data_IF_867951022858
#
_entry.id   IF_867951022858
#
_cell.length_a   1.000
_cell.length_b   1.000
_cell.length_c   1.000
_cell.angle_alpha   90.00
_cell.angle_beta   90.00
_cell.angle_gamma   90.00
#
_symmetry.space_group_name_H-M   'P 1'
#
loop_
_entity.id
_entity.type
_entity.pdbx_description
1 polymer ?
#
# COMPACT_ATOMS: atom_id res chain seq x y z
N UNK A 1 4.59 -23.80 47.31
CA UNK A 1 4.10 -24.80 46.31
C UNK A 1 2.30 -24.83 46.14
N UNK A 2 1.68 -23.86 45.98
CA UNK A 2 0.30 -23.22 45.25
C UNK A 2 -0.16 -23.83 43.60
N UNK A 3 -0.58 -24.99 43.34
CA UNK A 3 -1.01 -25.36 42.37
C UNK A 3 -2.67 -24.69 42.51
N UNK A 4 -2.96 -23.45 41.74
CA UNK A 4 -4.44 -23.16 41.62
C UNK A 4 -4.32 -23.12 39.93
N UNK A 5 -5.51 -24.30 39.62
CA UNK A 5 -5.78 -24.70 38.53
C UNK A 5 -7.62 -23.92 38.40
N UNK A 6 -7.75 -22.82 37.55
CA UNK A 6 -8.94 -22.59 37.24
C UNK A 6 -9.07 -22.99 35.88
N UNK A 7 -10.00 -23.87 35.48
CA UNK A 7 -10.75 -24.64 34.30
C UNK A 7 -11.85 -23.74 34.67
N UNK A 8 -12.17 -22.51 33.29
CA UNK A 8 -13.80 -21.81 33.31
C UNK A 8 -13.94 -22.47 32.28
N UNK A 9 -15.43 -23.48 32.12
CA UNK A 9 -16.51 -23.93 31.85
C UNK A 9 -16.50 -23.12 29.96
N UNK A 10 -16.61 -24.20 29.00
CA UNK A 10 -18.08 -23.55 27.97
C UNK A 10 -18.85 -23.72 28.69
N UNK A 11 -19.49 -22.42 27.98
CA UNK A 11 -20.87 -21.70 27.87
C UNK A 11 -21.42 -22.10 26.69
N UNK A 12 -21.81 -22.83 25.92
CA UNK A 12 -22.73 -22.82 24.65
C UNK A 12 -23.68 -22.25 25.07
N UNK A 13 -23.85 -20.84 24.27
CA UNK A 13 -25.21 -19.82 23.91
C UNK A 13 -25.22 -19.82 22.76
N UNK A 14 -26.46 -20.61 22.42
CA UNK A 14 -26.92 -20.43 21.04
C UNK A 14 -27.80 -19.03 20.83
N UNK A 15 -27.29 -18.13 20.27
CA UNK A 15 -28.27 -16.51 20.52
C UNK A 15 -28.41 -17.06 18.87
N UNK A 16 -29.65 -17.64 18.34
CA UNK A 16 -29.62 -17.17 16.75
C UNK A 16 -30.26 -15.64 16.89
N UNK A 17 -29.15 -14.86 16.61
CA UNK A 17 -29.84 -13.24 16.21
C UNK A 17 -29.56 -13.33 13.92
N UNK A 18 -31.13 -13.36 13.95
CA UNK A 18 -31.63 -13.17 12.62
C UNK A 18 -31.43 -11.89 12.41
N UNK A 19 -30.32 -11.09 12.87
CA UNK A 19 -29.69 -9.67 12.61
C UNK A 19 -29.56 -9.67 11.49
N UNK A 20 -30.52 -9.08 10.28
CA UNK A 20 -30.02 -8.22 9.35
C UNK A 20 -30.03 -7.13 10.55
N UNK A 21 -28.52 -6.88 10.55
CA UNK A 21 -28.27 -5.30 10.84
C UNK A 21 -28.98 -4.36 9.58
N UNK A 22 -29.83 -3.66 10.13
CA UNK A 22 -30.57 -2.74 9.86
C UNK A 22 -28.93 -1.66 9.41
N UNK A 23 -28.77 -1.36 7.89
CA UNK A 23 -28.26 -0.25 7.61
C UNK A 23 -29.14 0.66 8.53
N UNK A 24 -28.65 1.88 8.88
CA UNK A 24 -29.57 2.47 9.96
C UNK A 24 -30.35 3.74 8.78
N UNK A 25 -29.62 3.53 7.62
CA UNK A 25 -29.93 4.33 6.04
C UNK A 25 -29.03 5.38 5.65
N UNK A 26 -29.03 5.76 4.81
CA UNK A 26 -27.91 6.35 3.54
C UNK A 26 -27.23 7.62 4.36
N UNK A 27 -28.53 7.94 5.01
CA UNK A 27 -27.51 9.15 6.77
C UNK A 27 -26.91 8.80 7.35
N UNK A 28 -27.82 8.09 7.86
CA UNK A 28 -27.80 7.42 9.44
C UNK A 28 -26.79 6.59 9.49
N UNK A 29 -26.05 5.83 8.69
CA UNK A 29 -24.64 5.20 8.69
C UNK A 29 -23.76 6.06 8.26
N UNK A 30 -23.86 7.48 7.68
CA UNK A 30 -22.77 8.35 6.92
C UNK A 30 -21.63 8.37 8.40
N UNK A 31 -20.56 8.92 7.88
CA UNK A 31 -19.66 8.81 8.69
C UNK A 31 -18.62 9.79 7.59
N UNK A 32 -17.93 10.72 8.32
CA UNK A 32 -17.17 11.66 7.72
C UNK A 32 -15.40 11.33 9.00
N UNK A 33 -15.07 11.69 8.25
CA UNK A 33 -13.47 11.74 8.59
C UNK A 33 -12.43 12.57 8.18
N UNK A 34 -11.97 13.95 9.07
CA UNK A 34 -10.74 14.92 8.81
C UNK A 34 -9.80 14.52 8.86
N UNK A 35 -8.78 13.91 8.37
CA UNK A 35 -7.53 13.96 8.62
C UNK A 35 -6.62 15.28 8.38
N UNK A 36 -5.61 16.04 8.91
CA UNK A 36 -4.69 16.77 9.17
C UNK A 36 -3.48 16.22 9.15
N UNK A 37 -2.87 16.65 8.10
CA UNK A 37 -1.28 16.08 8.49
C UNK A 37 0.07 17.34 7.70
N UNK A 38 1.03 17.44 8.89
CA UNK A 38 1.57 18.05 8.95
C UNK A 38 3.01 17.39 7.76
N UNK A 39 3.80 17.66 6.67
CA UNK A 39 4.19 16.85 6.82
C UNK A 39 5.93 17.22 5.84
N UNK A 40 6.96 17.53 6.59
CA UNK A 40 7.92 17.57 6.48
C UNK A 40 9.04 16.41 5.28
N UNK A 41 9.53 16.69 4.44
CA UNK A 41 10.32 15.80 3.68
C UNK A 41 11.95 16.56 3.23
N UNK A 42 13.13 15.69 3.42
CA UNK A 42 14.06 16.04 3.09
C UNK A 42 15.05 14.71 3.09
N UNK A 43 15.23 15.08 1.35
CA UNK A 43 16.47 14.07 0.75
C UNK A 43 17.52 14.63 0.10
N UNK A 44 18.47 14.29 1.26
CA UNK A 44 19.86 14.85 1.04
C UNK A 44 20.79 13.92 0.07
N UNK A 45 20.87 14.49 -1.16
CA UNK A 45 21.79 13.53 -2.35
C UNK A 45 23.56 14.35 -1.91
N UNK A 46 24.36 13.04 -1.33
CA UNK A 46 25.31 12.89 -0.43
C UNK A 46 26.53 13.45 -2.27
N UNK A 47 26.00 12.70 -3.34
CA UNK A 47 27.02 12.56 -4.54
C UNK A 47 26.76 14.09 -5.28
N UNK A 48 27.85 14.37 -6.59
CA UNK A 48 27.68 15.09 -7.10
C UNK A 48 25.76 14.85 -8.34
N UNK A 49 24.87 15.69 -7.89
CA UNK A 49 23.59 15.39 -8.95
C UNK A 49 23.57 16.85 -9.36
N UNK A 50 22.29 16.59 -10.18
CA UNK A 50 21.81 18.16 -10.52
C UNK A 50 20.91 19.00 -9.87
N UNK A 51 20.59 18.53 -8.85
CA UNK A 51 19.82 18.68 -7.66
C UNK A 51 20.41 17.84 -6.16
N UNK A 52 20.57 19.00 -5.41
CA UNK A 52 21.13 19.15 -4.22
C UNK A 52 20.37 17.87 -3.02
N UNK A 53 18.93 18.49 -3.06
CA UNK A 53 18.15 18.28 -2.33
C UNK A 53 16.88 18.17 -2.96
N UNK A 54 15.93 17.73 -2.68
CA UNK A 54 14.34 17.62 -2.75
C UNK A 54 13.97 17.48 -0.77
N UNK A 55 13.58 18.93 -0.96
CA UNK A 55 13.36 19.24 0.45
C UNK A 55 11.76 20.13 0.50
N UNK A 56 10.72 19.71 0.87
CA UNK A 56 9.77 20.07 0.76
C UNK A 56 8.73 20.16 2.62
N UNK A 57 8.52 21.20 2.46
CA UNK A 57 7.07 20.87 3.83
C UNK A 57 6.01 21.74 3.66
N UNK A 58 4.80 20.56 3.97
CA UNK A 58 3.25 21.26 3.57
C UNK A 58 2.21 20.62 4.53
N UNK A 59 1.13 21.30 4.75
CA UNK A 59 0.08 20.64 5.33
C UNK A 59 -0.96 20.36 4.62
N UNK A 60 -1.52 19.16 4.77
CA UNK A 60 -2.58 18.90 4.01
C UNK A 60 -4.17 18.53 4.98
N UNK A 61 -4.96 18.34 4.37
CA UNK A 61 -6.59 17.96 4.74
C UNK A 61 -7.10 17.26 3.36
N UNK A 62 -7.38 16.25 4.65
CA UNK A 62 -7.93 14.93 4.11
C UNK A 62 -9.21 14.54 4.55
N UNK A 63 -10.44 14.87 3.71
CA UNK A 63 -11.86 14.70 4.41
C UNK A 63 -12.70 13.91 3.30
N UNK A 64 -12.44 12.92 4.02
CA UNK A 64 -13.67 11.71 3.81
C UNK A 64 -14.72 11.68 4.08
N UNK A 65 -15.74 11.26 3.11
CA UNK A 65 -16.75 11.63 3.28
C UNK A 65 -17.86 10.32 3.25
N UNK A 66 -18.65 9.46 3.87
CA UNK A 66 -19.06 8.14 3.48
C UNK A 66 -20.07 8.12 3.63
N UNK A 67 -20.92 7.85 2.93
CA UNK A 67 -22.74 7.51 3.17
C UNK A 67 -22.84 6.12 3.51
N UNK A 68 -23.91 5.95 4.28
CA UNK A 68 -24.70 4.63 4.96
C UNK A 68 -24.91 4.08 2.87
N UNK A 69 -25.83 3.08 3.59
CA UNK A 69 -26.74 2.20 2.00
C UNK A 69 -27.83 2.46 2.34
N UNK A 70 -28.68 2.80 1.08
CA UNK A 70 -30.30 2.80 1.11
C UNK A 70 -30.42 1.35 1.23
N UNK A 71 -32.33 1.61 2.20
CA UNK A 71 -32.46 0.59 2.48
C UNK A 71 -32.92 -0.53 1.91
N UNK A 72 -32.69 -1.93 1.79
CA UNK A 72 -33.68 -2.91 0.77
C UNK A 72 -32.43 -3.83 0.36
N UNK A 73 -33.06 -4.67 -0.98
CA UNK A 73 -32.05 -6.06 -1.11
C UNK A 73 -30.61 -5.50 -1.52
N UNK A 74 -30.86 -4.13 -2.20
CA UNK A 74 -30.04 -4.09 -2.97
C UNK A 74 -29.91 -2.04 -2.41
N UNK A 75 -28.52 -1.61 -2.18
CA UNK A 75 -28.23 -0.88 -1.13
C UNK A 75 -27.52 0.20 -2.22
N UNK A 76 -27.90 1.41 -2.23
CA UNK A 76 -26.99 2.78 -2.65
C UNK A 76 -26.87 3.26 -1.81
N UNK A 77 -25.29 3.61 -2.15
CA UNK A 77 -24.60 4.97 -1.35
C UNK A 77 -23.19 5.41 -2.65
N UNK A 78 -23.07 7.04 -1.26
CA UNK A 78 -21.87 7.59 -2.48
C UNK A 78 -20.85 8.18 -1.48
N UNK A 79 -19.72 8.27 -1.75
CA UNK A 79 -18.75 8.39 -0.80
C UNK A 79 -17.88 9.53 -1.50
N UNK A 80 -17.56 10.72 -1.13
CA UNK A 80 -16.93 12.03 -1.21
C UNK A 80 -15.14 11.93 -0.39
N UNK A 81 -14.08 12.46 -1.00
CA UNK A 81 -13.29 12.93 -1.02
C UNK A 81 -12.52 13.75 -1.48
N UNK A 82 -12.20 15.01 0.04
CA UNK A 82 -11.69 15.95 -0.83
C UNK A 82 -10.27 16.50 -0.02
N UNK A 83 -9.79 16.85 -0.47
CA UNK A 83 -7.98 16.88 -0.52
C UNK A 83 -8.12 18.71 -1.08
N UNK A 84 -7.46 18.62 0.02
CA UNK A 84 -6.02 20.01 0.01
C UNK A 84 -4.79 19.55 0.48
N UNK A 85 -3.74 20.44 -0.36
CA UNK A 85 -2.56 20.76 0.23
C UNK A 85 -1.80 22.26 0.24
N UNK A 86 -1.04 22.70 1.12
CA UNK A 86 -0.99 23.99 1.13
C UNK A 86 0.49 24.07 1.26
N UNK A 87 1.49 25.00 0.73
CA UNK A 87 2.67 24.80 0.76
C UNK A 87 3.42 25.76 2.02
N UNK A 88 4.33 25.30 2.98
CA UNK A 88 5.00 25.84 3.84
C UNK A 88 6.44 26.41 3.65
N UNK A 89 7.36 25.31 2.81
CA UNK A 89 8.48 26.00 2.30
C UNK A 89 8.57 24.77 1.13
N UNK A 90 8.83 25.85 -0.07
CA UNK A 90 9.57 24.89 -1.15
C UNK A 90 10.36 25.37 -1.81
N UNK A 91 11.01 25.59 -2.81
CA UNK A 91 11.39 26.27 -4.10
C UNK A 91 12.37 25.77 -4.99
N UNK A 92 12.41 26.12 -6.01
CA UNK A 92 12.80 25.83 -7.54
C UNK A 92 13.62 24.10 -7.33
N UNK A 93 14.59 24.88 -6.58
CA UNK A 93 15.94 24.11 -6.46
C UNK A 93 15.54 22.70 -5.36
N UNK A 94 14.55 22.59 -4.92
CA UNK A 94 14.03 21.65 -4.14
C UNK A 94 12.62 21.33 -4.01
N UNK A 95 12.29 21.41 -5.15
CA UNK A 95 10.93 20.52 -5.25
C UNK A 95 11.14 18.77 -6.10
N UNK A 96 10.18 18.02 -6.18
CA UNK A 96 9.87 16.49 -6.74
C UNK A 96 10.35 16.20 -5.73
N UNK A 97 9.52 16.08 -3.83
CA UNK A 97 9.23 15.26 -2.60
C UNK A 97 8.14 14.38 -3.10
N UNK A 98 7.25 14.60 -3.88
CA UNK A 98 5.96 14.23 -3.76
C UNK A 98 4.78 14.72 -2.82
N UNK A 99 5.06 15.87 -2.31
CA UNK A 99 4.34 16.59 -1.47
C UNK A 99 3.46 17.40 -2.17
N UNK A 100 4.07 18.14 -3.37
CA UNK A 100 3.89 19.36 -3.89
C UNK A 100 3.74 19.19 -5.42
N UNK A 101 3.02 19.70 -6.22
CA UNK A 101 2.88 19.87 -7.69
C UNK A 101 3.89 20.84 -8.22
N UNK A 102 4.63 20.49 -8.61
CA UNK A 102 5.42 21.97 -9.79
C UNK A 102 5.90 22.16 -11.20
N UNK A 103 5.64 22.85 -11.50
CA UNK A 103 5.58 23.16 -13.16
C UNK A 103 6.89 22.52 -13.61
N UNK A 104 6.56 21.66 -14.68
CA UNK A 104 7.89 21.07 -15.31
C UNK A 104 8.94 21.66 -16.15
N UNK A 105 8.21 22.82 -16.24
CA UNK A 105 9.33 23.76 -16.91
C UNK A 105 10.30 24.87 -16.36
N UNK A 106 9.32 26.13 -14.66
CA UNK A 106 10.19 26.74 -14.58
C UNK A 106 10.26 26.01 -13.23
N UNK A 107 10.18 24.66 -12.59
CA UNK A 107 10.53 23.76 -11.73
C UNK A 107 9.15 24.80 -10.15
N UNK A 108 8.56 25.98 -10.62
CA UNK A 108 7.73 26.78 -9.20
C UNK A 108 7.24 25.43 -8.92
N UNK A 109 6.87 25.68 -7.07
CA UNK A 109 6.06 24.48 -6.43
C UNK A 109 5.16 25.28 -6.50
N UNK A 110 3.57 24.91 -6.48
CA UNK A 110 2.28 25.49 -6.25
C UNK A 110 2.22 25.56 -4.99
N UNK A 111 1.62 26.93 -4.79
CA UNK A 111 0.93 27.14 -3.12
C UNK A 111 -0.06 26.61 -2.29
N UNK A 112 -0.83 25.92 -3.38
CA UNK A 112 -1.60 24.92 -3.09
C UNK A 112 -2.30 24.32 -4.26
N UNK A 113 -3.15 23.09 -3.74
CA UNK A 113 -3.78 22.21 -4.45
C UNK A 113 -4.41 21.77 -3.96
N UNK A 114 -6.00 21.38 -4.84
CA UNK A 114 -6.90 20.40 -4.30
C UNK A 114 -7.53 19.73 -5.03
N UNK A 115 -8.20 18.85 -4.95
CA UNK A 115 -8.65 17.89 -5.68
C UNK A 115 -10.22 17.13 -4.83
N UNK A 116 -11.34 17.00 -5.18
CA UNK A 116 -12.39 16.02 -5.18
C UNK A 116 -13.20 14.92 -6.15
N UNK A 117 -12.87 14.07 -5.22
CA UNK A 117 -13.29 12.58 -6.08
C UNK A 117 -14.68 12.21 -5.37
N UNK A 118 -15.47 11.34 -6.06
CA UNK A 118 -16.69 11.16 -5.94
C UNK A 118 -16.68 9.60 -6.16
N UNK A 119 -17.15 8.55 -5.86
CA UNK A 119 -17.93 7.32 -5.90
C UNK A 119 -18.70 6.85 -5.23
N UNK A 120 -19.72 6.16 -6.39
CA UNK A 120 -21.02 5.92 -6.06
C UNK A 120 -20.42 4.01 -6.02
N UNK A 121 -21.47 3.54 -4.97
CA UNK A 121 -21.62 2.32 -4.75
C UNK A 121 -22.59 1.44 -4.28
N UNK A 122 -22.75 0.81 -4.82
CA UNK A 122 -23.78 -0.32 -4.79
C UNK A 122 -23.32 -1.71 -3.81
N UNK A 123 -24.22 -2.02 -3.13
CA UNK A 123 -24.27 -3.30 -2.09
C UNK A 123 -25.30 -4.40 -2.44
N UNK A 124 -24.70 -5.44 -2.64
CA UNK A 124 -25.92 -6.60 -2.29
C UNK A 124 -25.27 -8.02 -1.88
N UNK A 125 -25.87 -8.44 -0.97
CA UNK A 125 -25.08 -9.64 0.00
C UNK A 125 -24.44 -8.92 0.69
N UNK A 126 -22.88 -9.85 0.45
CA UNK A 126 -21.42 -9.67 1.36
C UNK A 126 -20.63 -8.97 -0.17
N UNK A 127 -21.28 -8.33 -0.93
CA UNK A 127 -20.62 -7.75 -2.17
C UNK A 127 -21.06 -6.02 -2.97
N UNK A 128 -19.72 -5.50 -3.20
CA UNK A 128 -19.48 -4.40 -2.94
C UNK A 128 -19.16 -3.69 -4.28
N UNK A 129 -19.94 -3.16 -4.68
CA UNK A 129 -19.34 -2.62 -6.60
C UNK A 129 -19.31 -1.06 -6.15
N UNK A 130 -18.04 -0.43 -6.40
CA UNK A 130 -17.47 0.83 -6.15
C UNK A 130 -17.23 1.73 -7.99
N UNK A 131 -17.82 2.87 -8.00
CA UNK A 131 -17.85 3.58 -9.51
C UNK A 131 -16.78 4.84 -9.49
N UNK A 132 -16.23 5.34 -9.70
CA UNK A 132 -15.76 6.32 -9.92
C UNK A 132 -14.44 6.63 -9.46
N UNK A 133 -13.65 7.16 -7.56
CA UNK A 133 -12.37 7.46 -7.23
C UNK A 133 -12.32 6.09 -6.58
N UNK A 134 -11.20 5.66 -6.95
CA UNK A 134 -11.35 4.17 -6.31
C UNK A 134 -9.52 4.48 -5.46
N UNK A 135 -9.58 3.62 -4.12
CA UNK A 135 -8.51 3.33 -3.71
C UNK A 135 -8.05 2.27 -3.25
N UNK A 136 -6.80 1.14 -4.09
CA UNK A 136 -6.92 -0.48 -3.96
C UNK A 136 -5.85 0.07 -2.82
N UNK A 137 -5.22 -1.00 -1.97
CA UNK A 137 -4.90 -2.15 -1.61
C UNK A 137 -4.26 -3.41 -1.62
N UNK A 138 -3.93 -3.64 -2.99
CA UNK A 138 -4.02 -5.13 -3.09
C UNK A 138 -2.21 -5.22 -3.80
N UNK A 139 -1.72 -6.38 -3.35
CA UNK A 139 -0.44 -6.48 -4.18
C UNK A 139 0.17 -6.37 -5.80
N UNK A 140 -0.54 -6.32 -6.52
CA UNK A 140 -0.77 -5.72 -7.87
C UNK A 140 -0.72 -4.17 -7.91
N UNK A 141 -1.96 -3.72 -7.62
CA UNK A 141 -2.12 -2.12 -7.23
C UNK A 141 -2.42 -1.38 -6.17
N UNK A 142 -1.45 -0.71 -5.29
CA UNK A 142 -1.48 -0.25 -4.21
C UNK A 142 -1.50 1.61 -4.42
N UNK A 143 -2.56 1.69 -3.94
CA UNK A 143 -2.92 3.63 -4.00
C UNK A 143 -1.91 3.63 -2.95
N UNK A 144 -0.62 4.96 -3.24
CA UNK A 144 0.48 5.22 -2.42
C UNK A 144 -0.21 6.52 -1.28
N UNK A 145 -0.14 6.07 -0.36
CA UNK A 145 -0.07 6.83 1.29
C UNK A 145 0.64 7.49 1.41
N UNK A 146 2.16 7.38 0.52
CA UNK A 146 3.16 7.64 1.28
C UNK A 146 3.77 9.16 1.58
N UNK A 147 2.99 10.31 0.95
CA UNK A 147 2.96 11.57 0.85
C UNK A 147 2.17 12.63 1.53
N UNK A 148 2.14 13.35 1.29
CA UNK A 148 0.73 14.53 1.76
C UNK A 148 -0.76 13.90 1.63
N UNK A 149 -0.89 14.02 -0.07
CA UNK A 149 -2.06 13.47 -0.07
C UNK A 149 -2.10 12.00 -0.95
N UNK A 150 -3.27 11.61 -0.59
CA UNK A 150 -3.17 10.51 -1.17
C UNK A 150 -3.40 9.74 -2.19
N UNK A 151 -2.90 8.93 -2.90
CA UNK A 151 -2.89 8.73 -4.45
C UNK A 151 -4.15 7.75 -4.73
N UNK A 152 -5.13 8.30 -6.09
CA UNK A 152 -6.13 7.24 -6.45
C UNK A 152 -6.17 7.03 -7.94
N UNK A 153 -7.33 5.92 -8.34
CA UNK A 153 -7.84 5.58 -9.48
C UNK A 153 -8.95 5.94 -9.81
N UNK A 154 -8.97 6.23 -11.01
CA UNK A 154 -10.86 5.63 -11.97
C UNK A 154 -11.21 4.40 -12.20
N UNK A 155 -12.31 4.50 -12.23
CA UNK A 155 -12.94 3.14 -12.87
C UNK A 155 -13.43 2.30 -11.66
N UNK A 156 -13.68 1.09 -11.88
CA UNK A 156 -14.58 -0.07 -11.34
C UNK A 156 -14.30 -0.90 -10.79
N UNK A 157 -14.47 -1.18 -9.05
CA UNK A 157 -14.02 -2.03 -8.64
C UNK A 157 -14.90 -2.98 -7.67
N UNK A 158 -15.05 -4.36 -7.39
CA UNK A 158 -15.92 -5.01 -7.12
C UNK A 158 -15.57 -5.84 -6.13
N UNK A 159 -15.41 -6.04 -5.22
CA UNK A 159 -15.25 -6.83 -3.97
C UNK A 159 -15.99 -7.54 -3.20
N UNK A 160 -15.99 -8.88 -3.29
CA UNK A 160 -17.39 -10.41 -2.76
C UNK A 160 -16.67 -10.60 -1.82
N UNK A 161 -17.48 -11.23 -0.76
CA UNK A 161 -17.30 -12.17 0.26
C UNK A 161 -18.33 -12.79 0.41
N UNK A 162 -18.65 -13.86 -0.21
CA UNK A 162 -20.13 -14.61 -0.09
C UNK A 162 -19.95 -15.96 0.57
N UNK A 163 -18.55 -16.26 0.78
CA UNK A 163 -17.71 -16.90 1.15
C UNK A 163 -17.15 -16.34 2.95
N UNK A 164 -17.37 -17.28 3.71
CA UNK A 164 -17.31 -16.48 4.74
C UNK A 164 -14.99 -16.79 5.22
N UNK A 165 -14.37 -17.36 4.09
CA UNK A 165 -12.90 -17.77 3.87
C UNK A 165 -12.76 -17.60 2.44
N UNK A 166 -13.21 -16.94 1.60
CA UNK A 166 -12.80 -16.63 0.39
C UNK A 166 -13.36 -15.03 -0.12
N UNK A 167 -12.45 -14.05 -0.44
CA UNK A 167 -12.46 -12.23 -0.45
C UNK A 167 -11.95 -12.85 -2.04
N UNK A 168 -13.02 -12.52 -3.10
CA UNK A 168 -12.97 -12.39 -4.01
C UNK A 168 -12.15 -10.46 -4.71
N UNK A 169 -12.00 -10.29 -5.53
CA UNK A 169 -11.56 -8.91 -6.29
C UNK A 169 -11.55 -9.02 -7.45
N UNK A 170 -11.91 -7.89 -8.41
CA UNK A 170 -12.42 -7.74 -9.90
C UNK A 170 -12.15 -6.19 -9.95
N UNK A 171 -11.50 -5.79 -10.46
CA UNK A 171 -11.53 -4.24 -10.76
C UNK A 171 -10.99 -3.85 -12.50
N UNK A 172 -11.53 -2.62 -13.04
CA UNK A 172 -11.37 -2.39 -13.87
C UNK A 172 -10.98 -0.27 -14.01
N UNK A 173 -9.67 -0.23 -14.01
CA UNK A 173 -8.66 1.20 -13.53
C UNK A 173 -8.73 1.52 -15.23
N UNK A 174 -8.56 2.83 -15.50
CA UNK A 174 -8.71 3.65 -16.63
C UNK A 174 -7.57 5.19 -16.28
N UNK A 175 -7.84 5.03 -15.39
CA UNK A 175 -6.69 6.62 -15.03
C UNK A 175 -6.37 6.67 -13.42
N UNK A 176 -4.93 7.24 -13.40
CA UNK A 176 -4.45 7.76 -11.70
C UNK A 176 -4.57 8.99 -11.70
N UNK A 177 -4.48 9.33 -10.39
CA UNK A 177 -4.61 10.61 -10.21
C UNK A 177 -3.30 10.22 -8.98
N UNK A 178 -2.14 11.47 -9.40
CA UNK A 178 -0.57 11.01 -8.33
C UNK A 178 -1.23 11.99 -7.51
N UNK A 179 -0.12 11.13 -6.19
CA UNK A 179 -0.66 12.07 -4.89
C UNK A 179 0.47 13.76 -4.98
N UNK A 180 0.62 13.87 -6.39
CA UNK A 180 1.31 15.55 -6.22
C UNK A 180 0.51 15.49 -7.56
N UNK A 181 -0.39 15.63 -7.66
CA UNK A 181 -1.59 16.27 -8.58
C UNK A 181 -2.74 16.74 -8.84
N UNK A 182 -2.90 17.40 -10.05
CA UNK A 182 -4.98 17.87 -10.12
C UNK A 182 -5.40 17.13 -10.68
N UNK A 183 -5.28 16.37 -11.55
CA UNK A 183 -6.21 15.89 -12.29
C UNK A 183 -5.61 14.22 -12.30
N UNK A 184 -6.85 13.45 -13.68
CA UNK A 184 -6.66 12.10 -13.81
C UNK A 184 -5.89 11.77 -15.02
N UNK A 185 -4.80 11.63 -15.04
CA UNK A 185 -4.26 10.63 -15.87
C UNK A 185 -3.69 9.55 -16.89
N UNK A 186 -3.45 9.35 -17.97
CA UNK A 186 -3.33 7.60 -18.25
C UNK A 186 -2.25 7.22 -17.59
N UNK A 187 -2.12 5.92 -17.46
CA UNK A 187 -1.13 4.72 -16.46
C UNK A 187 -0.11 4.46 -17.43
N UNK A 188 1.34 4.68 -16.73
CA UNK A 188 2.54 4.25 -17.44
C UNK A 188 3.26 3.21 -16.33
N UNK A 189 4.59 2.68 -16.67
CA UNK A 189 4.79 1.91 -16.31
C UNK A 189 6.12 2.83 -15.60
N UNK A 190 6.77 2.12 -13.66
CA UNK A 190 7.47 2.87 -13.13
C UNK A 190 8.88 2.74 -13.96
N UNK A 191 9.84 3.86 -14.38
CA UNK A 191 10.90 3.58 -14.70
C UNK A 191 12.16 4.48 -14.30
N UNK A 192 12.10 3.97 -12.71
CA UNK A 192 13.77 4.14 -12.52
C UNK A 192 15.04 3.41 -12.63
N UNK A 193 15.79 4.39 -12.88
CA UNK A 193 16.69 3.36 -13.39
C UNK A 193 17.35 3.17 -15.26
N UNK A 194 15.90 4.05 -15.51
CA UNK A 194 15.67 3.96 -17.23
C UNK A 194 15.19 2.17 -17.32
N UNK A 195 14.83 1.40 -16.42
CA UNK A 195 14.64 -0.41 -16.51
C UNK A 195 13.64 -0.61 -18.17
N UNK A 196 12.79 0.98 -18.18
CA UNK A 196 11.65 0.37 -19.04
C UNK A 196 11.34 1.74 -19.73
N UNK A 197 10.23 1.44 -21.03
CA UNK A 197 9.61 3.21 -21.33
C UNK A 197 9.17 3.81 -20.44
N UNK A 198 9.57 4.60 -19.77
CA UNK A 198 8.61 5.45 -19.38
C UNK A 198 7.84 6.29 -19.67
N UNK A 199 7.65 6.77 -21.07
CA UNK A 199 6.92 7.71 -21.71
C UNK A 199 5.53 6.77 -22.53
N UNK A 200 6.23 5.38 -22.10
CA UNK A 200 5.29 4.53 -22.67
C UNK A 200 3.23 5.02 -21.59
N UNK A 201 2.46 5.19 -22.53
CA UNK A 201 0.87 5.02 -22.10
C UNK A 201 -0.06 4.07 -22.28
N UNK A 202 -0.71 3.58 -20.92
CA UNK A 202 -2.04 2.61 -21.34
C UNK A 202 -3.16 3.32 -21.19
N UNK A 203 -4.20 2.73 -21.61
CA UNK A 203 -5.52 2.97 -21.64
C UNK A 203 -6.55 2.25 -20.45
N UNK A 204 -6.10 1.00 -19.76
CA UNK A 204 -6.67 0.17 -18.85
C UNK A 204 -5.30 -0.51 -18.04
N UNK A 205 -5.77 -0.86 -16.85
CA UNK A 205 -5.58 -1.41 -15.89
C UNK A 205 -6.52 -2.49 -15.14
N UNK A 206 -6.47 -4.04 -15.37
CA UNK A 206 -7.43 -4.75 -15.30
C UNK A 206 -7.08 -5.78 -14.01
N UNK A 207 -7.62 -6.01 -13.09
CA UNK A 207 -7.33 -7.24 -12.04
C UNK A 207 -8.03 -8.17 -11.85
N UNK A 208 -8.14 -9.50 -11.56
CA UNK A 208 -8.83 -10.35 -10.73
C UNK A 208 -8.10 -10.92 -9.91
N UNK A 209 -8.36 -11.50 -8.86
CA UNK A 209 -7.81 -12.40 -7.65
C UNK A 209 -8.42 -12.72 -6.26
N UNK A 210 -8.00 -13.11 -5.48
CA UNK A 210 -8.21 -13.41 -4.15
C UNK A 210 -7.87 -13.89 -3.18
N UNK A 211 -8.19 -13.57 -1.09
CA UNK A 211 -7.54 -14.00 -0.84
C UNK A 211 -8.84 -15.17 -0.03
N UNK A 212 -7.70 -16.17 0.09
CA UNK A 212 -8.49 -17.48 0.40
C UNK A 212 -7.97 -17.80 1.84
N UNK A 213 -8.56 -18.06 3.36
CA UNK A 213 -8.12 -18.39 4.18
C UNK A 213 -8.60 -19.54 4.71
N UNK A 214 -7.05 -20.52 4.56
CA UNK A 214 -7.10 -21.85 4.19
C UNK A 214 -7.19 -22.43 5.87
N UNK A 215 -6.84 -21.54 7.08
CA UNK A 215 -6.79 -22.07 8.06
C UNK A 215 -7.31 -20.40 8.71
N UNK A 216 -7.30 -20.48 10.23
CA UNK A 216 -7.24 -19.09 11.23
C UNK A 216 -5.80 -18.53 11.09
N UNK A 217 -5.05 -19.28 10.68
CA UNK A 217 -3.48 -18.91 10.62
C UNK A 217 -2.76 -18.53 9.30
N UNK A 218 -3.49 -19.23 8.31
CA UNK A 218 -3.36 -19.36 6.75
C UNK A 218 -4.17 -18.63 5.89
N UNK A 219 -3.43 -17.79 5.37
CA UNK A 219 -4.14 -17.12 4.16
C UNK A 219 -3.20 -17.58 3.00
N UNK A 220 -3.82 -17.69 1.97
CA UNK A 220 -3.18 -17.77 0.46
C UNK A 220 -3.85 -16.85 -0.29
N UNK A 221 -3.10 -16.50 -0.86
CA UNK A 221 -3.26 -15.39 -2.02
C UNK A 221 -3.01 -15.65 -3.36
N UNK A 222 -4.25 -15.15 -4.55
CA UNK A 222 -3.77 -14.86 -6.25
C UNK A 222 -4.41 -13.90 -6.77
N UNK A 223 -3.60 -12.99 -7.40
CA UNK A 223 -3.84 -12.21 -8.13
C UNK A 223 -3.15 -11.49 -9.72
N UNK A 224 -3.98 -11.53 -10.63
CA UNK A 224 -3.76 -11.36 -11.71
C UNK A 224 -4.08 -10.19 -12.24
N UNK A 225 -2.98 -9.40 -12.68
CA UNK A 225 -3.51 -8.10 -13.69
C UNK A 225 -2.78 -7.88 -14.63
N UNK A 226 -3.39 -7.01 -15.55
CA UNK A 226 -2.54 -6.50 -16.64
C UNK A 226 -2.73 -5.07 -16.84
N UNK A 227 -1.60 -4.35 -17.44
CA UNK A 227 -1.74 -2.82 -17.75
C UNK A 227 -1.65 -2.88 -19.33
N UNK A 228 -2.69 -3.12 -19.56
CA UNK A 228 -2.69 -3.45 -21.41
C UNK A 228 -1.23 -2.43 -22.20
N UNK A 229 -1.07 -3.12 -22.90
CA UNK A 229 -0.14 -3.09 -23.82
C UNK A 229 1.51 -2.63 -23.48
N UNK A 230 1.50 -2.93 -21.91
CA UNK A 230 2.79 -2.52 -21.21
C UNK A 230 3.08 -4.02 -20.28
N UNK A 231 2.50 -4.35 -19.68
CA UNK A 231 2.60 -5.87 -18.99
C UNK A 231 1.16 -6.42 -18.12
N UNK A 232 1.98 -7.96 -18.14
CA UNK A 232 0.60 -8.67 -17.46
C UNK A 232 1.69 -9.32 -16.00
N UNK A 233 0.82 -9.31 -14.91
CA UNK A 233 1.71 -9.76 -13.72
C UNK A 233 0.63 -10.57 -12.76
N UNK A 234 1.44 -11.84 -12.54
CA UNK A 234 0.63 -13.04 -11.65
C UNK A 234 1.24 -12.74 -10.08
N UNK A 235 0.87 -12.44 -8.84
CA UNK A 235 1.19 -12.50 -7.97
C UNK A 235 0.41 -13.90 -7.17
N UNK A 236 1.87 -14.49 -6.75
CA UNK A 236 0.79 -15.32 -5.65
C UNK A 236 1.95 -15.35 -4.30
N UNK A 237 1.02 -15.69 -3.18
CA UNK A 237 1.54 -14.79 -1.69
C UNK A 237 0.83 -15.95 -1.07
N UNK A 238 1.36 -16.52 0.20
CA UNK A 238 0.48 -16.84 1.39
C UNK A 238 1.36 -16.11 2.71
N UNK A 239 0.62 -16.07 3.72
CA UNK A 239 0.81 -15.56 5.53
C UNK A 239 0.36 -16.53 6.11
N UNK A 240 1.39 -16.47 6.89
CA UNK A 240 0.83 -17.95 7.70
C UNK A 240 1.50 -17.44 9.44
N UNK A 241 0.31 -17.21 10.60
CA UNK A 241 1.02 -17.07 11.44
C UNK A 241 0.62 -17.91 12.76
N UNK A 242 2.09 -18.57 13.00
CA UNK A 242 1.95 -19.76 13.99
C UNK A 242 2.56 -19.64 15.68
N UNK A 243 1.62 -20.10 16.65
CA UNK A 243 2.49 -20.07 17.86
C UNK A 243 3.84 -20.84 17.49
N UNK A 244 5.18 -20.32 17.80
CA UNK A 244 6.01 -21.20 18.11
C UNK A 244 6.98 -20.98 19.70
N UNK A 245 6.82 -21.95 20.31
CA UNK A 245 7.67 -21.53 21.61
C UNK A 245 6.83 -20.60 22.55
N UNK A 246 7.57 -19.65 22.88
CA UNK A 246 6.86 -18.57 23.61
C UNK A 246 6.97 -17.39 22.84
N UNK A 247 6.51 -17.23 22.00
CA UNK A 247 5.84 -16.61 20.63
C UNK A 247 5.44 -16.97 19.50
N UNK A 248 4.96 -16.33 18.23
CA UNK A 248 4.91 -16.50 17.11
C UNK A 248 5.64 -16.13 16.20
N UNK A 249 5.25 -17.12 15.31
CA UNK A 249 6.35 -16.77 13.78
C UNK A 249 5.47 -16.56 12.78
N UNK A 250 5.54 -15.56 12.00
CA UNK A 250 4.97 -15.30 10.92
C UNK A 250 5.92 -15.34 9.63
N UNK A 251 5.18 -15.89 8.87
CA UNK A 251 6.05 -16.33 7.18
C UNK A 251 5.33 -15.83 6.20
N UNK A 252 5.97 -14.82 5.59
CA UNK A 252 5.20 -14.06 4.53
C UNK A 252 5.52 -14.48 2.82
N UNK A 253 5.17 -14.94 2.22
CA UNK A 253 5.88 -15.28 0.74
C UNK A 253 5.37 -14.46 0.10
N UNK A 254 6.10 -13.97 -1.17
CA UNK A 254 5.48 -13.85 -2.61
C UNK A 254 6.54 -13.60 -3.82
N UNK A 255 5.83 -14.15 -4.65
CA UNK A 255 6.11 -14.21 -5.77
C UNK A 255 5.18 -13.48 -6.56
N UNK A 256 5.98 -12.60 -7.42
CA UNK A 256 5.41 -11.91 -8.54
C UNK A 256 5.73 -12.58 -9.93
N UNK A 257 5.06 -12.59 -11.01
CA UNK A 257 5.80 -13.41 -12.03
C UNK A 257 4.91 -12.26 -13.44
N UNK A 258 5.94 -11.88 -13.96
CA UNK A 258 5.97 -10.73 -14.76
C UNK A 258 5.82 -10.51 -16.54
N UNK A 259 5.65 -10.62 -17.16
CA UNK A 259 5.46 -10.91 -18.28
C UNK A 259 5.34 -9.19 -19.38
N UNK A 260 5.79 -9.32 -20.77
CA UNK A 260 5.08 -8.17 -21.55
C UNK A 260 3.86 -8.24 -22.02
N UNK A 261 3.17 -7.18 -22.36
CA UNK A 261 1.75 -7.61 -22.65
C UNK A 261 1.09 -6.56 -23.85
N UNK A 262 0.52 -7.30 -24.93
CA UNK A 262 -0.26 -6.54 -26.19
C UNK A 262 1.24 -6.12 -26.69
N UNK A 263 0.83 -4.62 -27.20
CA UNK A 263 2.23 -4.21 -27.74
C UNK A 263 3.40 -4.10 -27.29
N UNK A 264 3.49 -4.48 -25.94
CA UNK A 264 4.97 -3.89 -25.43
C UNK A 264 5.25 -3.14 -25.69
N UNK A 265 4.70 -1.74 -25.21
CA UNK A 265 5.21 -0.40 -25.28
C UNK A 265 6.00 -0.37 -24.25
N UNK A 266 6.29 -1.14 -23.18
CA UNK A 266 7.22 -0.88 -22.10
C UNK A 266 8.60 -1.13 -22.79
N UNK A 267 8.34 -1.48 -23.61
CA UNK A 267 10.06 -3.06 -24.12
C UNK A 267 9.53 -3.85 -23.21
N UNK A 268 10.97 -4.82 -23.65
CA UNK A 268 10.40 -5.97 -23.09
C UNK A 268 10.39 -6.49 -21.44
N UNK A 269 9.81 -7.63 -21.15
CA UNK A 269 9.38 -7.83 -19.74
C UNK A 269 9.61 -8.81 -19.65
N UNK A 270 10.39 -9.60 -18.52
CA UNK A 270 11.16 -10.89 -18.21
C UNK A 270 11.24 -10.43 -17.17
N UNK A 271 10.45 -11.16 -15.61
CA UNK A 271 10.64 -11.08 -14.58
C UNK A 271 10.22 -11.68 -13.84
N UNK A 272 10.48 -12.62 -12.42
CA UNK A 272 10.07 -13.47 -11.64
C UNK A 272 10.83 -12.74 -10.20
N UNK A 273 10.15 -11.93 -9.60
CA UNK A 273 10.60 -11.78 -8.37
C UNK A 273 10.10 -12.57 -6.91
N UNK A 274 10.97 -13.48 -6.30
CA UNK A 274 10.59 -14.91 -4.91
C UNK A 274 11.14 -13.80 -3.92
N UNK A 275 10.03 -14.35 -3.11
CA UNK A 275 10.64 -13.34 -1.90
C UNK A 275 9.63 -14.47 -0.44
N UNK A 276 10.49 -14.55 0.48
CA UNK A 276 10.24 -15.02 1.64
C UNK A 276 10.67 -14.00 2.96
N UNK A 277 10.06 -13.01 4.23
CA UNK A 277 10.01 -12.62 5.27
C UNK A 277 9.58 -13.43 6.46
N UNK A 278 10.51 -13.69 7.61
CA UNK A 278 9.92 -14.41 8.56
C UNK A 278 10.31 -13.87 9.76
N UNK A 279 9.20 -13.44 10.56
CA UNK A 279 9.21 -12.50 11.90
C UNK A 279 8.79 -13.09 13.03
N UNK A 280 9.95 -13.27 14.21
CA UNK A 280 9.39 -14.20 14.78
C UNK A 280 9.30 -12.67 16.08
N UNK A 281 7.95 -12.99 16.65
CA UNK A 281 7.18 -11.94 17.92
C UNK A 281 7.71 -12.83 19.62
N UNK A 282 8.01 -12.24 20.32
CA UNK A 282 8.29 -12.70 21.69
C UNK A 282 8.01 -10.95 22.38
N UNK A 283 6.74 -11.02 23.40
CA UNK A 283 6.41 -10.12 23.82
C UNK A 283 6.63 -8.69 23.16
N UNK A 284 7.27 -7.36 23.73
CA UNK A 284 7.23 -6.50 22.83
C UNK A 284 8.21 -6.60 21.94
N UNK A 285 8.97 -7.67 21.52
CA UNK A 285 10.01 -7.87 20.70
C UNK A 285 9.29 -7.89 19.17
N UNK A 286 9.86 -7.91 18.25
CA UNK A 286 9.33 -8.82 16.24
C UNK A 286 11.34 -9.12 15.64
N UNK A 287 11.64 -9.81 15.50
CA UNK A 287 12.20 -10.35 15.23
C UNK A 287 12.27 -10.36 13.41
N UNK A 288 12.95 -9.71 12.14
CA UNK A 288 12.47 -10.42 11.26
C UNK A 288 13.67 -10.28 10.01
N UNK A 289 13.88 -11.12 9.37
CA UNK A 289 14.60 -11.42 8.64
C UNK A 289 14.08 -12.13 7.17
N UNK A 290 14.58 -11.54 6.18
CA UNK A 290 13.42 -11.59 4.85
C UNK A 290 14.68 -11.44 3.72
N UNK A 291 15.10 -12.83 2.31
CA UNK A 291 15.41 -12.85 1.27
C UNK A 291 14.45 -12.60 -0.09
N UNK A 292 14.93 -11.35 -0.72
CA UNK A 292 14.22 -11.75 -1.67
C UNK A 292 15.46 -11.81 -3.64
N UNK A 293 14.89 -12.46 -4.81
CA UNK A 293 15.77 -12.54 -5.34
C UNK A 293 14.80 -12.48 -7.22
N UNK A 294 15.31 -11.65 -7.38
CA UNK A 294 14.55 -11.00 -9.11
C UNK A 294 15.48 -12.31 -9.92
N UNK A 295 14.69 -12.77 -11.09
CA UNK A 295 15.47 -13.78 -11.76
C UNK A 295 14.62 -13.34 -13.63
N UNK A 296 15.48 -13.34 -14.59
CA UNK A 296 14.52 -12.98 -15.56
C UNK A 296 15.66 -11.95 -16.15
N UNK A 297 15.08 -11.57 -17.46
CA UNK A 297 16.08 -10.70 -18.75
C UNK A 297 16.06 -9.12 -17.70
N UNK A 298 14.54 -8.81 -16.72
CA UNK A 298 14.21 -7.53 -17.06
C UNK A 298 14.13 -7.05 -15.27
N UNK A 299 13.85 -6.20 -14.85
CA UNK A 299 13.51 -5.36 -13.35
C UNK A 299 12.39 -5.83 -13.19
N UNK A 300 11.35 -5.87 -11.88
CA UNK A 300 10.36 -6.62 -11.98
C UNK A 300 9.39 -4.80 -12.06
N UNK A 301 8.19 -4.73 -13.30
CA UNK A 301 7.48 -3.67 -13.47
C UNK A 301 6.62 -3.29 -12.37
N UNK A 302 6.22 -1.55 -12.41
CA UNK A 302 4.96 -1.42 -11.71
C UNK A 302 4.26 -0.11 -11.90
N UNK A 303 2.71 0.03 -11.31
CA UNK A 303 2.40 1.35 -11.74
C UNK A 303 3.61 2.58 -11.20
N UNK A 304 3.31 3.55 -11.99
CA UNK A 304 4.27 4.55 -11.95
C UNK A 304 3.53 5.55 -10.97
N UNK A 305 4.71 5.88 -10.07
CA UNK A 305 3.84 6.54 -8.62
C UNK A 305 3.19 6.04 -7.61
N UNK A 306 3.21 4.20 -7.65
CA UNK A 306 3.03 3.33 -7.17
C UNK A 306 3.76 3.31 -6.05
N UNK A 307 3.64 2.24 -4.77
CA UNK A 307 4.68 1.60 -4.27
C UNK A 307 4.58 -0.06 -4.43
N UNK A 308 5.52 -0.50 -4.56
CA UNK A 308 5.55 -2.41 -5.09
C UNK A 308 5.48 -2.86 -3.44
N UNK A 309 4.13 -3.74 -3.58
CA UNK A 309 4.30 -4.50 -2.41
C UNK A 309 5.36 -5.86 -2.04
N UNK A 310 6.45 -5.48 -2.00
CA UNK A 310 7.70 -6.55 -2.00
C UNK A 310 7.60 -6.53 -0.59
N UNK A 311 8.82 -7.59 -0.12
CA UNK A 311 9.49 -7.82 1.30
C UNK A 311 10.26 -6.39 1.88
N UNK A 312 10.72 -5.54 1.19
CA UNK A 312 11.15 -4.03 1.12
C UNK A 312 10.40 -2.75 1.24
N UNK A 313 9.24 -3.11 1.07
CA UNK A 313 8.19 -2.74 1.26
C UNK A 313 8.13 -1.48 2.65
N UNK A 314 8.20 -0.03 2.12
CA UNK A 314 8.41 0.93 3.15
C UNK A 314 9.95 1.19 3.41
N UNK A 315 10.44 0.98 2.60
CA UNK A 315 12.36 1.45 2.23
C UNK A 315 11.60 3.03 1.80
N UNK A 316 12.49 4.08 1.94
CA UNK A 316 12.33 5.40 1.58
C UNK A 316 12.98 5.77 0.43
N UNK A 317 14.30 5.34 -0.01
CA UNK A 317 15.27 5.47 -0.85
C UNK A 317 15.16 4.21 -2.07
N UNK A 318 14.96 3.16 -1.95
CA UNK A 318 15.12 2.32 -3.35
C UNK A 318 14.04 1.10 -2.60
N UNK A 319 13.12 0.48 -3.95
CA UNK A 319 12.43 -0.58 -3.92
C UNK A 319 13.16 -1.94 -3.75
N UNK A 320 14.43 -1.91 -4.26
CA UNK A 320 15.42 -3.25 -4.33
C UNK A 320 15.24 -4.13 -5.51
N UNK A 321 14.28 -3.47 -6.73
CA UNK A 321 13.66 -4.10 -7.84
C UNK A 321 14.57 -4.32 -8.97
N UNK A 322 16.15 -3.79 -9.29
CA UNK A 322 16.44 -3.92 -10.10
C UNK A 322 17.02 -5.64 -11.01
N UNK A 323 17.15 -5.10 -12.17
CA UNK A 323 17.27 -6.77 -12.83
C UNK A 323 18.40 -7.57 -12.20
N UNK A 324 18.12 -8.63 -11.85
CA UNK A 324 18.86 -10.05 -11.34
C UNK A 324 18.80 -9.49 -9.81
N UNK A 325 18.64 -8.59 -9.55
CA UNK A 325 18.80 -8.41 -7.70
C UNK A 325 18.73 -9.38 -7.16
N UNK A 326 19.70 -9.63 -6.02
CA UNK A 326 19.37 -10.28 -4.83
C UNK A 326 19.68 -9.15 -3.19
N UNK A 327 18.63 -9.81 -2.88
CA UNK A 327 18.13 -8.67 -1.36
C UNK A 327 18.39 -9.14 -0.77
N UNK A 328 18.52 -8.88 0.72
CA UNK A 328 18.39 -9.58 2.01
C UNK A 328 17.93 -8.20 2.88
N UNK A 329 17.33 -8.86 4.37
CA UNK A 329 16.83 -7.64 5.27
C UNK A 329 16.96 -8.35 6.38
N UNK A 330 17.11 -7.45 7.38
CA UNK A 330 17.10 -7.54 8.83
C UNK A 330 15.97 -6.20 9.31
N UNK A 331 15.47 -6.72 10.38
CA UNK A 331 14.30 -5.92 11.47
C UNK A 331 14.16 -6.15 12.21
N UNK A 332 14.22 -5.17 13.32
CA UNK A 332 13.68 -5.19 14.58
C UNK A 332 12.76 -4.32 14.82
N UNK A 333 11.81 -4.42 15.68
CA UNK A 333 10.24 -3.99 15.90
C UNK A 333 10.61 -3.71 17.32
N UNK A 334 9.77 -2.84 18.35
CA UNK A 334 9.76 -2.25 19.79
C UNK A 334 8.60 -2.03 19.95
N UNK A 335 7.84 -2.56 20.80
CA UNK A 335 6.84 -1.73 21.58
C UNK A 335 6.91 -1.63 22.56
N UNK A 336 6.86 -0.12 23.38
CA UNK A 336 7.45 0.44 23.97
C UNK A 336 6.54 0.37 25.51
N UNK A 337 5.21 -0.16 24.99
CA UNK A 337 3.66 -0.41 26.26
C UNK A 337 4.83 -1.19 26.64
N UNK A 338 5.59 -2.22 26.67
CA UNK A 338 6.76 -3.46 27.72
C UNK A 338 7.14 -2.43 29.00
N UNK A 339 7.39 -0.65 28.25
CA UNK A 339 7.98 0.07 29.43
C UNK A 339 7.25 1.25 29.94
N UNK A 340 6.17 0.82 29.87
CA UNK A 340 4.96 1.69 30.45
C UNK A 340 4.26 2.78 29.43
N UNK A 341 5.09 3.03 28.20
CA UNK A 341 4.73 4.05 26.96
C UNK A 341 4.12 3.50 26.12
N UNK A 342 2.69 3.31 26.22
CA UNK A 342 1.69 2.65 25.36
C UNK A 342 1.63 3.60 23.98
N UNK A 343 1.31 3.49 22.92
CA UNK A 343 1.25 3.73 22.01
C UNK A 343 2.50 4.05 21.14
N UNK A 344 3.89 4.19 21.62
CA UNK A 344 5.18 4.44 21.26
C UNK A 344 5.77 3.32 20.60
N UNK A 345 6.36 3.59 19.60
CA UNK A 345 6.66 2.25 18.68
C UNK A 345 8.38 2.53 17.71
N UNK A 346 9.13 1.64 18.23
CA UNK A 346 9.91 1.84 17.36
C UNK A 346 10.91 0.77 16.08
N UNK A 347 11.61 1.12 15.15
CA UNK A 347 11.74 0.08 13.86
C UNK A 347 13.09 0.43 13.59
N UNK A 348 13.72 -0.42 13.38
CA UNK A 348 15.57 -0.73 12.67
C UNK A 348 15.40 -1.34 11.82
N UNK A 349 15.90 -1.05 10.62
CA UNK A 349 15.67 -2.25 9.33
C UNK A 349 16.80 -1.82 8.61
N UNK A 350 17.89 -2.96 8.02
CA UNK A 350 18.80 -2.83 7.10
C UNK A 350 18.48 -3.53 6.11
N UNK A 351 18.76 -3.08 4.60
CA UNK A 351 18.42 -3.96 3.73
C UNK A 351 19.99 -3.64 2.52
N UNK A 352 20.37 -5.08 2.54
CA UNK A 352 21.26 -4.69 0.86
C UNK A 352 20.93 -5.83 0.21
N UNK A 353 21.19 -5.17 -1.10
CA UNK A 353 20.97 -5.75 -2.53
C UNK A 353 22.41 -6.00 -3.19
N UNK A 354 23.15 -7.03 -4.32
CA UNK A 354 23.82 -7.45 -4.62
C UNK A 354 23.22 -7.74 -6.14
N UNK A 355 24.35 -8.26 -6.98
CA UNK A 355 24.38 -9.15 -8.15
C UNK A 355 23.25 -7.98 -9.04
N UNK A 356 23.13 -6.33 -9.31
CA UNK A 356 22.43 -5.61 -9.92
C UNK A 356 23.11 -5.53 -11.40
N UNK A 357 22.08 -5.99 -12.35
CA UNK A 357 22.57 -5.74 -13.58
C UNK A 357 21.77 -4.36 -14.60
N UNK A 358 22.53 -3.37 -14.36
CA UNK A 358 22.19 -2.39 -15.23
C UNK A 358 23.41 -1.34 -16.26
N UNK A 359 23.15 -2.50 -16.98
CA UNK A 359 24.42 -2.19 -18.59
C UNK A 359 23.91 -0.68 -18.95
N UNK A 360 23.05 0.12 -18.88
CA UNK A 360 22.93 1.32 -19.90
C UNK A 360 23.31 2.33 -18.27
N UNK A 361 23.56 1.97 -17.38
CA UNK A 361 24.11 2.48 -16.02
C UNK A 361 25.79 2.33 -15.65
N UNK A 362 26.46 1.84 -16.45
CA UNK A 362 27.31 1.29 -16.68
C UNK A 362 28.10 -0.29 -15.76
N UNK A 363 27.42 -0.83 -15.40
CA UNK A 363 27.96 -1.90 -14.42
C UNK A 363 26.87 -3.45 -14.51
N UNK A 364 27.94 -4.43 -14.23
CA UNK A 364 27.43 -5.56 -13.59
C UNK A 364 27.72 -5.66 -12.30
N UNK A 365 27.15 -6.62 -11.29
CA UNK A 365 27.18 -7.05 -10.12
C UNK A 365 27.36 -5.68 -9.16
N UNK A 366 26.20 -4.84 -9.80
CA UNK A 366 26.45 -3.37 -8.93
C UNK A 366 25.74 -4.11 -7.65
N UNK A 367 25.49 -3.05 -6.58
CA UNK A 367 25.01 -3.00 -4.93
C UNK A 367 24.50 -1.87 -4.49
N UNK A 368 23.50 -2.18 -3.65
CA UNK A 368 22.84 -1.07 -3.00
C UNK A 368 22.80 -1.49 -1.60
N UNK A 369 22.57 -0.35 -0.42
CA UNK A 369 21.95 -0.91 1.22
C UNK A 369 21.07 0.30 1.37
N UNK A 370 20.41 0.21 2.16
CA UNK A 370 19.21 0.99 2.93
C UNK A 370 19.21 0.34 4.27
N UNK A 371 19.47 1.57 5.46
CA UNK A 371 19.17 1.57 6.86
C UNK A 371 18.21 2.71 7.39
N UNK A 372 16.96 1.99 8.24
CA UNK A 372 16.07 2.85 8.31
C UNK A 372 15.78 2.74 10.02
N UNK A 373 15.63 3.89 10.61
CA UNK A 373 15.00 4.08 11.75
C UNK A 373 13.58 4.72 11.53
N UNK A 374 13.16 4.29 12.28
CA UNK A 374 11.22 4.72 12.70
C UNK A 374 11.14 4.85 13.90
N UNK A 375 10.33 5.95 14.27
CA UNK A 375 9.44 6.03 15.86
C UNK A 375 8.62 6.70 15.20
N UNK A 376 7.46 5.72 16.01
CA UNK A 376 6.15 6.55 15.65
C UNK A 376 5.84 6.34 17.83
N UNK A 377 4.32 7.14 17.74
CA UNK A 377 3.68 7.65 18.79
C UNK A 377 2.46 7.87 18.18
N UNK A 378 1.24 7.01 18.49
CA UNK A 378 -0.03 7.79 18.77
C UNK A 378 -0.25 7.48 20.08
N UNK A 379 -0.95 8.62 20.22
CA UNK A 379 -1.59 8.93 21.53
C UNK A 379 -2.90 7.78 21.96
N UNK A 380 -3.15 7.35 23.22
CA UNK A 380 -4.40 6.30 23.01
C UNK A 380 -5.43 7.50 23.96
N UNK A 381 -6.43 7.69 23.09
CA UNK A 381 -7.30 8.69 22.96
C UNK A 381 -8.45 7.93 23.95
N UNK A 382 -8.54 8.82 24.67
CA UNK A 382 -9.93 8.74 25.77
C UNK A 382 -10.61 9.51 25.47
N UNK A 383 -11.11 9.07 24.03
CA UNK A 383 -12.75 10.10 23.56
C UNK A 383 -13.45 9.02 23.40
N UNK A 384 -13.87 7.83 24.02
CA UNK A 384 -15.30 7.42 23.83
C UNK A 384 -16.09 8.04 24.52
N UNK A 385 -16.92 8.64 23.52
CA UNK A 385 -18.14 9.39 23.95
C UNK A 385 -18.93 8.00 24.50
N UNK A 386 -18.86 7.58 25.44
CA UNK A 386 -20.13 7.25 25.72
C UNK A 386 -21.52 7.71 25.55
N UNK A 387 -22.14 7.28 24.74
CA UNK A 387 -23.49 8.00 24.04
C UNK A 387 -24.43 6.80 24.71
N UNK A 388 -25.15 7.54 26.32
CA UNK A 388 -26.25 7.08 27.22
C UNK A 388 -27.00 6.88 26.33
N UNK A 389 -28.03 5.82 25.99
CA UNK A 389 -29.15 5.99 25.38
C UNK A 389 -30.06 4.02 24.76
#
# INVERSE_FOLDING_TARGET
MLKISLRAFSACTCVLSLGQACASGFVEDSHADLTMRNFYFDRNYVNATPQTAAREWAQGFILNVRSGYTEGPVGFGLDAQALLGVRLDSSRARTGTGLLPYSATTREPADEYSELGLTAKVRASKSELQLGTISTFLPIAFASPTRLLPQTFRGAYLKSQESDNLTLHAGWLDRINLRDSTDYQKMSVGSPNGRFNGAAESDRFSFVGGDYAWSPQLTLKYYHAELADLYRKDFYGFVDNRPMGPGSLKSDFRLFVTDEDGAAKAGAVDNRNAALMLTYALGAHKFGAGYMQLTGKTAMPYLFGTEPLVITEGTLSSEFLNPKERSWQVRYDYNFAGLGVPGLNGMLRYVSGDNIELAKLGGSNLTESEKDIEVSYAGSDVCRSSRPG
#
